data_IF_108547331209
#
_entry.id   IF_108547331209
#
_cell.length_a   1.000
_cell.length_b   1.000
_cell.length_c   1.000
_cell.angle_alpha   90.00
_cell.angle_beta   90.00
_cell.angle_gamma   90.00
#
_symmetry.space_group_name_H-M   'P 1'
#
loop_
_entity.id
_entity.type
_entity.pdbx_description
1 polymer ?
#
# COMPACT_ATOMS: atom_id res chain seq x y z
N UNK A 1 -4.16 12.58 11.86
CA UNK A 1 -3.72 13.23 10.62
C UNK A 1 -4.75 12.88 9.69
N UNK A 2 -5.34 14.23 9.50
CA UNK A 2 -6.86 14.43 7.88
C UNK A 2 -6.03 14.74 7.14
N UNK A 3 -6.34 14.15 5.98
CA UNK A 3 -6.75 14.42 4.73
C UNK A 3 -7.71 13.99 3.92
N UNK A 4 -7.98 15.37 2.80
CA UNK A 4 -9.23 15.42 2.22
C UNK A 4 -8.74 15.59 0.85
N UNK A 5 -9.40 14.93 -0.40
CA UNK A 5 -9.09 15.03 -1.48
C UNK A 5 -9.89 15.56 -3.31
N UNK A 6 -10.55 16.14 -3.46
CA UNK A 6 -11.28 16.01 -4.49
C UNK A 6 -10.80 16.11 -5.81
N UNK A 7 -11.45 15.20 -6.80
CA UNK A 7 -11.14 15.18 -8.34
C UNK A 7 -12.05 15.30 -9.12
N UNK A 8 -11.78 15.85 -9.97
CA UNK A 8 -13.43 16.22 -10.45
C UNK A 8 -12.73 16.21 -12.18
N UNK A 9 -14.13 15.68 -13.26
CA UNK A 9 -13.46 15.83 -14.58
C UNK A 9 -14.84 15.80 -15.02
N UNK A 10 -14.23 16.84 -16.12
CA UNK A 10 -16.19 17.58 -16.63
C UNK A 10 -15.44 17.44 -17.93
N UNK A 11 -16.46 16.85 -18.94
CA UNK A 11 -16.75 16.58 -20.27
C UNK A 11 -17.61 17.36 -20.48
N UNK A 12 -17.78 18.43 -20.83
CA UNK A 12 -18.66 19.69 -21.30
C UNK A 12 -19.76 19.06 -22.51
N UNK A 13 -20.44 19.57 -22.64
CA UNK A 13 -21.56 19.01 -23.64
C UNK A 13 -21.68 19.63 -25.31
N UNK A 14 -20.80 20.65 -25.13
CA UNK A 14 -20.10 20.90 -26.44
C UNK A 14 -19.08 20.98 -26.94
N UNK A 15 -18.13 19.80 -26.25
CA UNK A 15 -16.87 19.40 -26.58
C UNK A 15 -16.84 18.29 -27.30
N UNK A 16 -15.76 17.96 -28.30
CA UNK A 16 -16.07 16.61 -29.56
C UNK A 16 -16.25 15.57 -28.65
N UNK A 17 -15.53 15.47 -27.89
CA UNK A 17 -16.02 14.27 -27.00
C UNK A 17 -17.48 13.72 -26.59
N UNK A 18 -17.84 14.77 -26.31
CA UNK A 18 -19.54 14.56 -25.52
C UNK A 18 -20.53 14.36 -27.10
N UNK A 19 -19.87 14.99 -28.36
CA UNK A 19 -20.75 15.33 -29.50
C UNK A 19 -20.23 13.55 -30.12
N UNK A 20 -19.42 13.26 -29.76
CA UNK A 20 -18.90 11.84 -30.14
C UNK A 20 -19.79 10.22 -29.69
N UNK A 21 -20.03 10.81 -27.94
CA UNK A 21 -21.06 10.11 -27.63
C UNK A 21 -22.39 10.13 -27.57
N UNK A 22 -22.73 11.03 -28.07
CA UNK A 22 -23.72 11.44 -28.52
C UNK A 22 -24.26 11.53 -29.76
N UNK A 23 -23.01 10.47 -30.76
CA UNK A 23 -23.53 9.85 -32.11
C UNK A 23 -24.15 9.19 -32.15
N UNK A 24 -25.13 8.85 -32.92
CA UNK A 24 -25.57 7.77 -33.18
C UNK A 24 -24.78 6.53 -34.01
N UNK A 25 -24.93 5.33 -34.26
CA UNK A 25 -24.15 4.31 -34.83
C UNK A 25 -23.69 4.42 -36.37
N UNK A 26 -23.17 4.75 -36.67
CA UNK A 26 -22.49 5.32 -37.33
C UNK A 26 -20.71 3.99 -37.95
N UNK A 27 -20.58 3.92 -39.16
CA UNK A 27 -19.76 2.69 -39.04
C UNK A 27 -18.25 3.06 -38.44
N UNK A 28 -18.10 4.30 -38.52
CA UNK A 28 -16.35 4.92 -37.70
C UNK A 28 -16.52 5.14 -36.46
N UNK A 29 -17.45 4.96 -36.08
CA UNK A 29 -18.11 5.56 -34.38
C UNK A 29 -18.37 4.44 -33.41
N UNK A 30 -19.04 3.74 -33.92
CA UNK A 30 -19.97 2.61 -33.49
C UNK A 30 -19.50 1.47 -32.49
N UNK A 31 -17.90 1.42 -32.70
CA UNK A 31 -17.35 0.20 -31.71
C UNK A 31 -16.49 1.05 -31.05
N UNK A 32 -16.35 2.49 -30.61
CA UNK A 32 -16.27 3.00 -29.82
C UNK A 32 -16.49 3.80 -28.96
N UNK A 33 -17.68 4.01 -29.45
CA UNK A 33 -18.95 4.83 -28.19
C UNK A 33 -19.85 3.74 -26.68
N UNK A 34 -19.14 3.93 -26.07
CA UNK A 34 -19.40 3.21 -24.55
C UNK A 34 -20.75 3.41 -24.25
N UNK A 35 -21.42 4.57 -25.14
CA UNK A 35 -22.85 4.54 -24.88
C UNK A 35 -23.93 4.28 -25.37
N UNK A 36 -23.53 3.53 -26.57
CA UNK A 36 -24.27 2.96 -27.47
C UNK A 36 -24.68 1.71 -26.58
N UNK A 37 -26.38 1.25 -26.79
CA UNK A 37 -26.94 0.51 -26.18
C UNK A 37 -28.04 -0.14 -27.39
N UNK A 38 -27.95 -1.34 -27.16
CA UNK A 38 -29.47 -1.66 -27.87
C UNK A 38 -29.88 -2.81 -27.09
N UNK A 39 -31.51 -3.34 -27.23
CA UNK A 39 -31.99 -3.18 -25.80
C UNK A 39 -31.88 -5.14 -26.15
N UNK A 40 -31.68 -5.93 -25.23
CA UNK A 40 -31.72 -7.20 -25.34
C UNK A 40 -32.66 -7.60 -25.30
N UNK A 41 -33.68 -7.34 -24.86
CA UNK A 41 -35.34 -7.41 -25.64
C UNK A 41 -35.96 -7.26 -26.75
N UNK A 42 -34.76 -6.61 -27.52
CA UNK A 42 -35.56 -6.62 -29.24
C UNK A 42 -33.65 -6.57 -29.46
N UNK A 43 -33.11 -7.37 -29.90
CA UNK A 43 -32.02 -7.60 -30.72
C UNK A 43 -31.84 -6.82 -31.82
N UNK A 44 -33.09 -7.00 -32.80
CA UNK A 44 -33.30 -6.23 -34.06
C UNK A 44 -33.11 -4.94 -33.66
N UNK A 45 -33.58 -4.38 -32.97
CA UNK A 45 -33.59 -2.80 -32.51
C UNK A 45 -31.72 -2.02 -33.24
N UNK A 46 -31.80 -1.00 -33.95
CA UNK A 46 -30.42 -0.61 -33.94
C UNK A 46 -30.01 -0.01 -32.50
N UNK A 47 -28.84 0.23 -32.36
CA UNK A 47 -28.07 1.00 -31.32
C UNK A 47 -28.68 2.18 -31.12
N UNK A 48 -28.89 2.66 -29.98
CA UNK A 48 -28.86 3.95 -29.42
C UNK A 48 -27.92 4.49 -28.85
N UNK A 49 -27.71 6.10 -28.66
CA UNK A 49 -26.75 6.67 -27.31
C UNK A 49 -27.81 6.65 -26.49
N UNK A 50 -27.51 6.17 -25.38
CA UNK A 50 -27.89 6.47 -23.71
C UNK A 50 -27.77 8.29 -23.42
N UNK A 51 -26.75 8.44 -23.89
CA UNK A 51 -26.69 10.17 -23.55
C UNK A 51 -26.63 10.78 -25.08
N UNK A 52 -27.89 11.16 -25.57
CA UNK A 52 -28.91 11.75 -25.60
C UNK A 52 -28.20 13.45 -25.44
N UNK A 53 -28.21 13.73 -24.91
CA UNK A 53 -27.59 15.34 -24.41
C UNK A 53 -26.70 15.48 -23.46
N UNK A 54 -25.54 16.67 -23.27
CA UNK A 54 -25.18 16.84 -21.93
C UNK A 54 -23.64 16.56 -22.44
N UNK A 55 -22.56 16.81 -21.38
CA UNK A 55 -21.64 15.59 -21.30
C UNK A 55 -21.66 15.10 -19.89
N UNK A 56 -20.22 14.85 -19.15
CA UNK A 56 -19.99 14.05 -18.64
C UNK A 56 -19.41 14.97 -16.92
N UNK A 57 -20.17 14.47 -16.05
CA UNK A 57 -19.68 15.38 -14.56
C UNK A 57 -18.60 14.06 -13.45
N UNK A 58 -17.62 13.80 -13.82
CA UNK A 58 -17.03 12.76 -12.84
C UNK A 58 -16.12 13.57 -11.82
N UNK A 59 -16.52 12.66 -10.63
CA UNK A 59 -16.53 13.28 -8.92
C UNK A 59 -15.83 12.26 -8.50
N UNK A 60 -14.71 11.73 -7.73
CA UNK A 60 -13.76 11.38 -6.65
C UNK A 60 -13.25 11.93 -5.78
N UNK A 61 -13.93 11.93 -4.31
CA UNK A 61 -13.65 12.44 -3.48
C UNK A 61 -12.86 11.17 -2.42
N UNK A 62 -11.67 11.71 -2.11
CA UNK A 62 -11.21 10.44 -0.91
C UNK A 62 -10.74 11.55 0.24
N UNK A 63 -11.38 10.91 1.58
CA UNK A 63 -11.09 11.09 2.72
C UNK A 63 -10.29 10.11 3.41
N UNK A 64 -8.88 10.72 4.39
CA UNK A 64 -8.45 9.72 5.23
C UNK A 64 -8.49 10.09 6.65
N UNK A 65 -8.28 9.21 7.80
CA UNK A 65 -8.53 9.57 8.88
C UNK A 65 -7.33 9.11 9.45
N UNK A 66 -5.90 9.96 10.48
CA UNK A 66 -5.15 8.56 10.30
C UNK A 66 -4.50 8.86 12.15
N UNK A 67 -4.43 7.82 12.97
CA UNK A 67 -3.86 8.16 14.36
C UNK A 67 -2.81 7.59 14.27
N UNK A 68 -1.70 8.33 14.83
CA UNK A 68 -0.10 7.50 15.03
C UNK A 68 0.14 7.96 16.21
N UNK A 69 0.43 6.44 17.04
CA UNK A 69 1.22 7.10 18.74
C UNK A 69 2.29 6.14 18.69
N UNK A 70 3.28 6.55 19.35
CA UNK A 70 4.46 6.35 19.57
C UNK A 70 5.16 6.67 20.89
N UNK A 71 5.54 5.35 21.42
CA UNK A 71 6.22 5.66 22.63
C UNK A 71 7.80 5.17 22.62
N UNK A 72 8.59 5.75 23.18
CA UNK A 72 10.25 5.63 23.29
C UNK A 72 10.72 5.55 24.51
N UNK A 73 11.88 4.54 24.61
CA UNK A 73 12.53 4.63 25.94
C UNK A 73 14.20 4.43 25.56
N UNK A 74 14.79 5.43 25.95
CA UNK A 74 16.20 4.99 25.82
C UNK A 74 16.90 5.31 27.33
N UNK A 75 18.05 4.17 27.26
CA UNK A 75 18.69 4.23 28.42
C UNK A 75 20.35 4.03 28.37
N UNK A 76 21.22 4.99 28.72
CA UNK A 76 22.98 4.62 28.09
C UNK A 76 23.06 4.63 29.45
N UNK A 77 24.44 3.83 29.45
CA UNK A 77 25.32 4.03 30.63
C UNK A 77 27.04 3.50 29.88
N UNK A 78 27.71 3.71 30.93
CA UNK A 78 29.27 3.82 31.02
C UNK A 78 29.51 2.73 32.47
N UNK A 79 30.34 1.40 32.29
CA UNK A 79 30.36 0.65 33.49
C UNK A 79 31.99 0.91 33.32
N UNK A 80 32.27 1.09 34.49
CA UNK A 80 34.13 0.89 34.69
C UNK A 80 34.63 1.40 33.39
N UNK A 81 34.32 2.38 32.78
CA UNK A 81 34.90 3.42 31.66
C UNK A 81 35.20 2.34 30.86
N UNK A 82 34.93 1.31 30.68
CA UNK A 82 35.11 -0.18 29.72
C UNK A 82 33.93 -0.48 28.74
N UNK A 83 32.93 -1.01 29.53
CA UNK A 83 31.61 -1.37 29.35
C UNK A 83 30.43 0.00 28.63
N UNK A 84 30.20 -0.03 27.75
CA UNK A 84 29.48 0.55 27.21
C UNK A 84 28.35 0.02 27.03
N UNK A 85 26.94 0.39 27.27
CA UNK A 85 25.66 -0.19 27.03
C UNK A 85 24.78 1.06 27.32
N UNK A 86 23.86 0.80 25.45
CA UNK A 86 22.86 1.37 25.15
C UNK A 86 21.64 0.85 24.94
N UNK A 87 20.52 1.31 25.90
CA UNK A 87 19.26 0.28 25.30
C UNK A 87 18.30 1.33 24.99
N UNK A 88 17.53 0.68 24.11
CA UNK A 88 16.14 1.90 23.02
C UNK A 88 15.06 0.29 23.02
N UNK A 89 13.72 1.10 23.73
CA UNK A 89 12.84 0.33 23.45
C UNK A 89 11.42 0.83 23.03
N UNK A 90 10.39 1.16 22.39
CA UNK A 90 9.46 1.45 22.10
C UNK A 90 8.01 0.54 21.89
N UNK A 91 6.85 1.54 21.72
CA UNK A 91 5.56 0.50 20.73
C UNK A 91 5.11 2.10 19.89
N UNK A 92 4.56 1.50 18.68
CA UNK A 92 3.81 2.10 18.11
C UNK A 92 2.72 1.64 17.29
N UNK A 93 2.21 2.38 17.15
CA UNK A 93 0.41 1.90 16.49
C UNK A 93 0.23 2.92 15.50
N UNK A 94 -0.49 2.44 14.40
CA UNK A 94 -1.25 3.29 13.61
C UNK A 94 -2.34 2.79 13.07
N UNK A 95 -3.13 3.84 12.46
CA UNK A 95 -4.54 3.69 12.08
C UNK A 95 -5.02 4.55 11.17
N UNK A 96 -5.42 4.15 10.11
CA UNK A 96 -5.61 4.78 8.95
C UNK A 96 -7.09 4.00 8.64
N UNK A 97 -8.15 4.87 8.76
CA UNK A 97 -9.22 5.06 7.40
C UNK A 97 -9.63 5.40 6.28
N UNK A 98 -9.51 4.42 5.33
CA UNK A 98 -9.73 5.92 4.19
C UNK A 98 -11.13 5.65 3.65
N UNK A 99 -12.09 6.49 3.02
CA UNK A 99 -13.04 6.56 2.20
C UNK A 99 -12.68 6.89 0.71
N UNK A 100 -13.03 6.34 -0.15
CA UNK A 100 -13.10 6.96 -1.32
C UNK A 100 -14.85 6.73 -1.92
N UNK A 101 -14.86 8.03 -2.67
CA UNK A 101 -16.29 7.94 -3.10
C UNK A 101 -15.93 8.64 -4.57
N UNK A 102 -16.77 7.74 -5.22
CA UNK A 102 -16.64 8.10 -6.64
C UNK A 102 -18.42 8.01 -7.36
N UNK A 103 -18.48 8.90 -8.30
CA UNK A 103 -19.52 9.69 -8.78
C UNK A 103 -19.23 9.91 -9.82
N UNK A 104 -20.23 9.35 -10.86
CA UNK A 104 -19.95 9.53 -12.80
C UNK A 104 -22.00 9.81 -13.04
N UNK A 105 -21.85 11.23 -13.37
CA UNK A 105 -22.87 11.65 -13.94
C UNK A 105 -22.85 12.04 -14.85
N UNK A 106 -23.90 12.07 -15.78
CA UNK A 106 -24.35 12.12 -17.04
C UNK A 106 -25.39 13.36 -17.32
N UNK A 107 -25.49 13.37 -19.08
CA UNK A 107 -26.45 14.20 -19.57
C UNK A 107 -25.96 15.63 -18.57
N UNK A 108 -25.17 16.37 -18.06
CA UNK A 108 -25.25 17.86 -17.27
C UNK A 108 -24.67 18.77 -18.48
N UNK A 109 -25.58 19.47 -18.86
CA UNK A 109 -25.52 20.55 -19.71
C UNK A 109 -25.43 21.97 -18.93
N UNK A 110 -23.90 22.00 -19.21
CA UNK A 110 -23.10 23.22 -18.41
C UNK A 110 -23.41 24.20 -19.37
N UNK A 111 -23.90 24.19 -21.07
CA UNK A 111 -23.88 25.58 -21.66
C UNK A 111 -25.62 26.49 -21.25
N UNK A 112 -26.65 25.25 -20.57
CA UNK A 112 -27.57 25.78 -20.06
C UNK A 112 -27.67 25.67 -18.77
N UNK A 113 -26.46 25.99 -17.98
CA UNK A 113 -26.87 26.70 -16.37
C UNK A 113 -26.69 25.36 -15.85
N UNK A 114 -25.61 23.91 -16.04
CA UNK A 114 -25.33 22.98 -15.21
C UNK A 114 -26.71 22.00 -14.65
N UNK A 115 -27.56 22.23 -16.22
CA UNK A 115 -28.89 21.18 -15.54
C UNK A 115 -28.82 19.84 -16.18
N UNK A 116 -29.03 18.66 -15.25
CA UNK A 116 -28.60 17.46 -15.38
C UNK A 116 -29.98 16.77 -16.09
N UNK A 117 -29.80 16.30 -17.60
CA UNK A 117 -30.90 15.47 -18.36
C UNK A 117 -30.47 13.95 -18.08
N UNK A 118 -31.22 13.44 -17.66
CA UNK A 118 -31.48 12.04 -17.31
C UNK A 118 -32.47 11.13 -18.56
N UNK A 119 -32.41 9.93 -18.83
CA UNK A 119 -32.49 9.19 -19.87
C UNK A 119 -32.58 7.11 -18.67
N UNK A 120 -33.82 7.20 -19.05
CA UNK A 120 -34.33 5.45 -17.91
C UNK A 120 -33.42 4.11 -18.88
N UNK A 121 -33.25 4.76 -20.26
CA UNK A 121 -32.15 3.51 -21.12
C UNK A 121 -30.70 3.62 -20.49
N UNK A 122 -30.35 4.97 -19.83
CA UNK A 122 -28.72 4.97 -19.17
C UNK A 122 -28.85 3.96 -18.22
N UNK A 123 -29.74 4.02 -16.76
CA UNK A 123 -30.31 3.31 -15.88
C UNK A 123 -30.05 1.77 -16.24
N UNK A 124 -30.90 1.25 -17.48
CA UNK A 124 -31.09 0.36 -17.64
C UNK A 124 -29.59 -0.34 -18.12
N UNK A 125 -28.97 -0.13 -18.87
CA UNK A 125 -27.56 -0.08 -19.58
C UNK A 125 -26.29 -0.31 -18.50
N UNK A 126 -26.70 0.55 -17.50
CA UNK A 126 -25.71 0.15 -16.24
C UNK A 126 -26.30 -1.17 -15.48
N UNK A 127 -27.69 -1.39 -15.36
CA UNK A 127 -27.59 -2.39 -14.51
C UNK A 127 -27.41 -3.75 -15.48
N UNK A 128 -27.65 -3.77 -16.27
CA UNK A 128 -27.54 -5.04 -17.43
C UNK A 128 -26.12 -5.23 -17.59
N UNK A 129 -25.17 -4.13 -17.74
CA UNK A 129 -23.70 -4.39 -18.09
C UNK A 129 -23.19 -4.20 -16.19
N UNK A 130 -23.89 -4.24 -14.66
CA UNK A 130 -23.15 -4.57 -13.96
C UNK A 130 -22.41 -2.95 -14.03
N UNK A 131 -22.50 -1.93 -14.41
CA UNK A 131 -21.71 -0.79 -14.42
C UNK A 131 -22.17 0.24 -13.22
N UNK A 132 -21.71 0.89 -12.28
CA UNK A 132 -22.31 1.62 -11.20
C UNK A 132 -21.83 3.11 -11.59
N UNK A 133 -22.97 3.81 -11.26
CA UNK A 133 -22.63 5.36 -11.68
C UNK A 133 -22.06 5.73 -10.09
N UNK A 134 -21.83 5.34 -9.27
CA UNK A 134 -21.41 5.76 -8.12
C UNK A 134 -20.90 4.65 -7.32
N UNK A 135 -19.73 4.52 -6.52
CA UNK A 135 -19.29 3.74 -5.33
C UNK A 135 -18.80 4.25 -4.13
N UNK A 136 -18.86 3.25 -3.29
CA UNK A 136 -18.75 3.63 -1.93
C UNK A 136 -17.23 2.73 -1.40
N UNK A 137 -16.13 2.80 -0.98
CA UNK A 137 -14.63 1.94 -1.12
C UNK A 137 -14.29 2.50 0.36
N UNK A 138 -14.55 1.65 1.32
CA UNK A 138 -13.91 2.03 2.92
C UNK A 138 -13.07 0.80 2.83
N UNK A 139 -11.66 1.52 3.92
CA UNK A 139 -10.42 0.77 3.96
C UNK A 139 -9.72 1.28 4.85
N UNK A 140 -9.61 -0.14 6.09
CA UNK A 140 -9.40 0.32 7.62
C UNK A 140 -7.92 -0.51 7.82
N UNK A 141 -7.06 0.12 7.95
CA UNK A 141 -5.64 -0.08 8.48
C UNK A 141 -5.08 -0.49 9.51
N UNK A 142 -5.19 -1.13 10.63
CA UNK A 142 -4.67 -1.19 11.77
C UNK A 142 -3.36 -1.66 11.62
N UNK A 143 -2.06 -1.01 12.24
CA UNK A 143 -0.79 -1.95 13.07
C UNK A 143 -0.28 -1.51 13.92
N UNK A 144 -0.09 -2.32 14.92
CA UNK A 144 0.91 -2.35 16.19
C UNK A 144 2.04 -2.79 16.37
N UNK A 145 3.00 -2.02 16.54
CA UNK A 145 4.69 -2.96 16.77
C UNK A 145 4.89 -2.55 18.35
N UNK A 146 6.30 -3.67 18.66
CA UNK A 146 6.60 -3.44 19.80
C UNK A 146 8.20 -3.88 19.15
N UNK A 147 9.31 -2.92 19.88
CA UNK A 147 10.51 -2.94 19.59
C UNK A 147 11.20 -2.34 20.30
N UNK A 148 13.01 -3.09 20.46
CA UNK A 148 14.05 -2.91 21.22
C UNK A 148 15.10 -3.10 20.67
N UNK A 149 16.30 -2.45 21.12
CA UNK A 149 17.47 -2.34 20.55
C UNK A 149 18.03 -2.00 21.63
N UNK A 150 19.15 -3.32 21.92
CA UNK A 150 20.62 -3.54 22.64
C UNK A 150 21.76 -3.41 21.99
N UNK A 151 22.99 -2.40 22.61
CA UNK A 151 23.97 -2.22 22.18
C UNK A 151 25.05 -2.45 23.08
N UNK A 152 25.90 -3.32 22.90
CA UNK A 152 26.99 -3.35 23.94
C UNK A 152 28.25 -3.00 23.80
N UNK A 153 28.77 -2.35 23.81
CA UNK A 153 30.33 -2.39 23.27
C UNK A 153 31.44 -2.05 24.37
N UNK A 154 32.18 -2.82 24.26
CA UNK A 154 33.86 -3.26 25.44
C UNK A 154 34.92 -2.58 24.67
N UNK A 155 35.04 -1.51 25.54
CA UNK A 155 36.72 -0.62 25.51
C UNK A 155 36.48 -0.04 23.54
N UNK A 156 35.11 -0.15 22.85
CA UNK A 156 35.23 0.38 21.83
C UNK A 156 35.51 -0.72 20.66
N UNK A 157 36.11 -1.76 21.14
CA UNK A 157 36.82 -3.01 20.63
C UNK A 157 36.03 -3.78 20.18
N UNK A 158 35.22 -4.34 21.01
CA UNK A 158 34.23 -5.21 20.82
C UNK A 158 32.60 -4.31 20.52
N UNK A 159 32.12 -4.44 19.64
CA UNK A 159 30.16 -4.03 19.56
C UNK A 159 29.71 -5.31 19.17
N UNK A 160 28.85 -5.29 20.17
CA UNK A 160 27.50 -6.36 19.77
C UNK A 160 26.11 -5.35 19.75
N UNK A 161 25.36 -5.70 18.46
CA UNK A 161 23.94 -5.02 18.45
C UNK A 161 22.91 -5.57 18.17
N UNK A 162 22.18 -5.74 19.00
CA UNK A 162 20.35 -6.83 19.23
C UNK A 162 19.41 -5.51 18.70
N UNK A 163 19.12 -5.92 17.71
CA UNK A 163 17.46 -5.68 17.60
C UNK A 163 16.21 -6.26 17.22
N UNK A 164 15.13 -6.27 17.85
CA UNK A 164 13.77 -6.78 17.59
C UNK A 164 12.68 -6.21 17.70
N UNK A 165 12.08 -6.81 16.41
CA UNK A 165 10.62 -5.94 16.17
C UNK A 165 9.83 -7.01 16.35
N UNK A 166 8.57 -6.51 17.26
CA UNK A 166 7.18 -7.58 16.97
C UNK A 166 6.33 -7.05 16.07
N UNK A 167 5.91 -6.77 15.05
CA UNK A 167 4.86 -6.29 14.57
C UNK A 167 3.34 -6.52 14.14
N UNK A 168 2.50 -6.32 14.20
CA UNK A 168 1.21 -7.04 13.85
C UNK A 168 0.20 -5.99 13.06
N UNK A 169 -0.57 -6.51 11.92
CA UNK A 169 -1.26 -5.95 11.04
C UNK A 169 -2.76 -6.50 11.33
N UNK A 170 -3.67 -5.79 10.38
CA UNK A 170 -5.14 -6.51 10.53
C UNK A 170 -5.01 -7.04 8.72
N UNK A 171 -4.34 -6.65 7.95
CA UNK A 171 -4.13 -7.17 6.66
C UNK A 171 -4.01 -8.15 6.25
N UNK A 172 -3.73 -9.14 7.34
CA UNK A 172 -2.85 -10.73 7.24
C UNK A 172 -4.13 -11.21 7.83
N UNK A 173 -3.79 -12.78 7.90
CA UNK A 173 -4.34 -13.80 7.98
C UNK A 173 -5.43 -13.84 9.73
N UNK A 174 -5.98 -14.14 10.46
CA UNK A 174 -6.90 -14.70 11.56
C UNK A 174 -5.95 -14.93 12.30
N UNK A 175 -5.10 -15.96 12.69
CA UNK A 175 -4.30 -16.38 13.23
C UNK A 175 -3.23 -15.69 13.84
N UNK A 176 -3.06 -15.39 15.00
CA UNK A 176 -1.69 -14.96 15.89
C UNK A 176 -0.16 -15.43 14.71
N UNK A 177 -0.24 -16.29 14.23
CA UNK A 177 1.05 -16.56 13.60
C UNK A 177 0.80 -15.59 12.04
N UNK A 178 0.07 -15.37 11.52
CA UNK A 178 0.00 -14.80 10.56
C UNK A 178 0.05 -13.29 10.99
N UNK A 179 -0.88 -12.83 11.43
CA UNK A 179 -1.24 -11.38 12.01
C UNK A 179 0.50 -11.04 12.61
N UNK A 180 1.21 -11.62 13.32
CA UNK A 180 2.16 -10.89 14.17
C UNK A 180 3.37 -11.86 13.22
N UNK A 181 4.40 -11.01 13.33
CA UNK A 181 6.06 -11.29 12.98
C UNK A 181 7.03 -10.83 13.68
N UNK A 182 7.71 -11.53 14.28
CA UNK A 182 8.96 -11.78 14.60
C UNK A 182 10.17 -10.93 13.46
N UNK A 183 10.57 -9.78 13.99
CA UNK A 183 11.60 -9.61 12.88
C UNK A 183 13.29 -9.37 13.89
N UNK A 184 14.12 -9.69 13.61
CA UNK A 184 15.57 -9.08 14.25
C UNK A 184 16.66 -9.10 13.47
N UNK A 185 17.78 -8.37 13.80
CA UNK A 185 18.68 -8.42 13.70
C UNK A 185 19.94 -8.33 14.41
N UNK A 186 20.74 -9.44 14.31
CA UNK A 186 21.97 -9.62 15.50
C UNK A 186 23.26 -9.26 14.87
N UNK A 187 23.82 -8.03 15.21
CA UNK A 187 25.20 -7.87 14.27
C UNK A 187 26.17 -7.43 15.58
N UNK A 188 27.74 -8.01 14.84
CA UNK A 188 28.48 -7.94 15.82
C UNK A 188 29.77 -7.12 15.24
N UNK A 189 30.44 -6.12 15.34
CA UNK A 189 31.32 -5.75 15.36
C UNK A 189 33.09 -5.18 15.87
N UNK A 190 33.83 -6.38 15.38
CA UNK A 190 35.03 -6.16 15.62
C UNK A 190 36.21 -5.03 15.40
N UNK A 191 36.60 -3.59 15.96
CA UNK A 191 37.04 -3.13 15.92
C UNK A 191 39.07 -2.93 16.06
N UNK A 192 39.50 -3.73 14.97
CA UNK A 192 41.08 -4.64 15.11
C UNK A 192 41.83 -3.00 15.22
N UNK A 193 41.62 -2.24 14.60
CA UNK A 193 43.15 -0.54 14.52
C UNK A 193 42.79 -0.47 16.18
N UNK A 194 41.93 -1.14 17.47
CA UNK A 194 41.75 -0.48 18.44
C UNK A 194 42.47 -1.27 19.51
N UNK A 195 43.00 -2.49 18.69
CA UNK A 195 44.01 -3.61 19.25
C UNK A 195 45.48 -2.72 20.07
N UNK A 196 45.97 -3.68 20.33
CA UNK A 196 47.70 -3.06 20.71
C UNK A 196 48.25 -3.38 19.48
N UNK A 197 48.44 -4.93 18.96
CA UNK A 197 49.32 -6.11 18.25
C UNK A 197 48.63 -4.68 17.02
N UNK A 198 48.00 -4.12 16.57
CA UNK A 198 47.94 -3.41 15.26
C UNK A 198 48.29 -1.77 15.30
N UNK A 199 48.74 -1.62 16.31
CA UNK A 199 49.89 -0.09 16.84
C UNK A 199 50.98 0.04 15.54
N UNK A 200 51.56 -0.97 15.06
CA UNK A 200 52.47 -1.71 14.10
C UNK A 200 52.31 -1.14 12.77
N UNK A 201 50.88 -1.28 12.33
CA UNK A 201 50.28 -1.39 11.07
C UNK A 201 49.85 -0.19 10.85
N UNK A 202 49.21 1.02 11.41
CA UNK A 202 49.01 2.18 12.08
C UNK A 202 49.07 2.85 10.91
N UNK A 203 50.50 3.64 10.55
CA UNK A 203 50.78 4.35 9.14
C UNK A 203 50.53 3.80 7.83
N UNK A 204 50.66 2.64 7.38
CA UNK A 204 49.80 2.15 6.16
C UNK A 204 48.51 2.04 6.47
N UNK A 205 47.84 0.78 7.36
CA UNK A 205 46.34 0.85 7.34
C UNK A 205 45.74 1.33 8.86
N UNK A 206 45.40 2.32 9.01
CA UNK A 206 44.99 3.52 9.83
C UNK A 206 43.34 3.32 10.34
N UNK A 207 42.55 2.50 10.38
CA UNK A 207 41.28 1.72 10.22
C UNK A 207 41.28 0.64 9.57
N UNK A 208 41.18 -0.87 10.71
CA UNK A 208 40.54 -1.71 10.17
C UNK A 208 39.28 -2.30 11.61
N UNK A 209 38.46 -2.61 10.34
CA UNK A 209 36.59 -3.19 11.74
C UNK A 209 36.05 -4.59 10.61
N UNK A 210 35.90 -5.58 11.17
CA UNK A 210 34.89 -6.58 10.98
C UNK A 210 33.82 -6.41 11.29
N UNK A 211 32.75 -6.70 10.03
CA UNK A 211 31.69 -6.64 10.44
C UNK A 211 30.87 -8.01 10.27
N UNK A 212 29.60 -8.43 11.07
CA UNK A 212 28.88 -9.63 10.61
C UNK A 212 27.47 -9.39 11.17
N UNK A 213 27.10 -9.75 10.28
CA UNK A 213 25.22 -9.67 11.19
C UNK A 213 24.08 -10.71 10.55
N UNK A 214 23.25 -10.64 11.05
CA UNK A 214 22.37 -12.29 10.47
C UNK A 214 21.25 -11.33 10.92
N UNK A 215 20.18 -11.59 9.85
CA UNK A 215 18.87 -11.10 10.12
C UNK A 215 17.71 -11.85 9.69
N UNK A 216 16.07 -11.88 10.77
CA UNK A 216 14.88 -12.19 9.58
C UNK A 216 14.05 -10.88 9.60
N UNK A 217 14.20 -10.82 8.23
CA UNK A 217 13.17 -9.80 8.07
C UNK A 217 11.47 -10.35 7.45
N UNK A 218 10.54 -9.74 7.28
CA UNK A 218 9.22 -10.11 6.97
C UNK A 218 8.89 -8.81 5.86
N UNK A 219 8.49 -9.51 4.99
CA UNK A 219 7.34 -8.53 3.62
C UNK A 219 6.03 -9.05 3.86
N UNK A 220 5.29 -8.30 4.04
CA UNK A 220 3.77 -8.26 4.31
C UNK A 220 3.59 -8.31 2.47
N UNK A 221 4.03 -8.10 1.68
CA UNK A 221 3.53 -8.39 0.40
C UNK A 221 2.95 -7.26 -0.29
N UNK A 222 2.02 -7.02 -1.43
CA UNK A 222 1.54 -6.24 -2.06
C UNK A 222 0.37 -5.71 -1.09
N UNK A 223 0.43 -4.57 -1.30
CA UNK A 223 -1.41 -3.96 -0.49
C UNK A 223 -2.38 -4.41 -1.03
N UNK A 224 -2.69 -5.26 -2.56
CA UNK A 224 -3.70 -5.95 -2.92
C UNK A 224 -4.63 -7.33 -2.19
N UNK A 225 -3.07 -7.78 -1.31
CA UNK A 225 -3.21 -9.46 -1.12
C UNK A 225 -3.65 -9.03 0.15
N UNK A 226 -4.74 -9.29 0.69
CA UNK A 226 -5.32 -9.27 1.68
C UNK A 226 -6.60 -10.31 2.73
N UNK A 227 -6.05 -11.23 1.99
CA UNK A 227 -7.58 -12.08 2.13
C UNK A 227 -7.53 -12.94 3.69
N UNK A 228 -7.20 -12.41 4.67
CA UNK A 228 -7.36 -12.90 5.76
C UNK A 228 -8.92 -13.12 6.22
N UNK A 229 -9.92 -12.82 4.91
CA UNK A 229 -11.39 -13.03 5.44
C UNK A 229 -11.88 -13.32 3.52
N UNK A 230 -12.51 -14.07 3.52
CA UNK A 230 -13.70 -14.29 2.25
C UNK A 230 -14.34 -12.70 2.02
N UNK A 231 -13.86 -12.28 0.97
CA UNK A 231 -14.30 -11.29 0.36
C UNK A 231 -15.57 -11.29 -0.18
N UNK A 232 -16.39 -10.53 0.29
CA UNK A 232 -17.69 -11.13 -0.23
C UNK A 232 -18.18 -9.35 -0.90
N UNK A 233 -18.98 -9.13 -2.23
CA UNK A 233 -19.19 -7.76 -2.51
C UNK A 233 -20.48 -8.29 -3.02
N UNK A 234 -21.73 -7.58 -2.57
CA UNK A 234 -23.02 -6.70 -2.93
C UNK A 234 -23.17 -6.93 -4.54
N UNK A 235 -24.03 -7.46 -4.77
CA UNK A 235 -24.57 -7.54 -6.25
C UNK A 235 -26.26 -7.43 -6.41
N UNK A 236 -26.42 -6.67 -8.04
CA UNK A 236 -28.02 -6.84 -7.81
C UNK A 236 -27.72 -7.91 -9.57
N UNK A 237 -28.34 -9.57 -9.01
CA UNK A 237 -28.29 -9.70 -10.06
C UNK A 237 -29.75 -9.29 -11.36
N UNK A 238 -29.47 -9.17 -12.70
CA UNK A 238 -29.88 -8.70 -13.59
C UNK A 238 -31.27 -10.07 -13.68
N UNK A 239 -32.59 -8.99 -13.22
CA UNK A 239 -33.96 -10.06 -13.49
C UNK A 239 -35.07 -8.83 -14.05
N UNK A 240 -35.47 -9.01 -15.01
CA UNK A 240 -35.99 -7.86 -15.94
C UNK A 240 -37.40 -7.89 -16.03
N UNK A 241 -37.74 -9.45 -15.36
CA UNK A 241 -39.33 -9.38 -15.65
C UNK A 241 -39.35 -9.53 -13.59
N UNK A 242 -38.82 -9.54 -12.81
CA UNK A 242 -38.88 -9.39 -11.59
C UNK A 242 -39.59 -8.41 -10.68
N UNK A 243 -40.55 -8.22 -10.40
CA UNK A 243 -41.01 -6.59 -10.29
C UNK A 243 -40.62 -6.37 -8.41
N UNK A 244 -40.07 -7.46 -7.96
CA UNK A 244 -38.74 -7.26 -6.26
C UNK A 244 -37.22 -6.92 -7.11
N UNK A 245 -36.80 -5.58 -6.45
CA UNK A 245 -35.39 -6.03 -7.01
C UNK A 245 -34.78 -6.65 -5.71
N UNK A 246 -34.33 -7.92 -6.31
CA UNK A 246 -33.27 -8.85 -5.32
C UNK A 246 -31.63 -8.40 -5.50
N UNK A 247 -30.95 -8.37 -4.09
CA UNK A 247 -29.63 -8.42 -3.92
C UNK A 247 -29.23 -9.63 -3.56
N UNK A 248 -27.65 -10.16 -4.12
CA UNK A 248 -27.29 -10.98 -4.08
C UNK A 248 -26.03 -10.66 -3.48
N UNK A 249 -25.17 -11.49 -2.72
CA UNK A 249 -23.46 -12.23 -2.65
C UNK A 249 -22.85 -12.28 -3.69
N UNK A 250 -21.96 -12.12 -3.98
CA UNK A 250 -20.84 -12.59 -4.51
C UNK A 250 -19.33 -12.52 -4.06
N UNK A 251 -19.01 -13.67 -4.11
CA UNK A 251 -17.28 -14.22 -3.69
C UNK A 251 -16.38 -13.52 -4.35
N UNK A 252 -15.63 -12.54 -4.32
CA UNK A 252 -14.68 -11.69 -4.95
C UNK A 252 -13.38 -12.55 -5.04
N UNK A 253 -12.97 -13.17 -3.10
CA UNK A 253 -11.48 -13.41 -2.81
C UNK A 253 -12.08 -14.75 -1.87
N UNK A 254 -11.77 -15.47 -1.88
CA UNK A 254 -11.37 -16.80 -0.95
C UNK A 254 -10.69 -16.14 -0.06
N UNK A 255 -11.17 -16.71 1.35
CA UNK A 255 -10.27 -16.70 2.21
C UNK A 255 -9.04 -17.54 2.41
N UNK A 256 -7.77 -16.80 2.89
CA UNK A 256 -6.62 -17.82 2.83
C UNK A 256 -6.27 -17.39 4.29
N UNK A 257 -6.69 -18.30 5.64
CA UNK A 257 -5.83 -17.96 7.04
C UNK A 257 -4.73 -18.18 6.93
N UNK A 258 -3.72 -18.80 6.30
CA UNK A 258 -2.46 -19.28 6.45
C UNK A 258 -1.11 -17.72 5.74
N UNK A 259 -2.43 -17.29 4.91
CA UNK A 259 -1.38 -16.29 4.26
C UNK A 259 -0.87 -15.22 5.32
N UNK A 260 0.58 -15.16 5.41
CA UNK A 260 1.63 -14.76 6.49
C UNK A 260 2.85 -13.85 5.92
N UNK A 261 3.70 -13.14 6.08
CA UNK A 261 4.87 -12.54 5.89
C UNK A 261 5.12 -13.52 5.03
N UNK A 262 6.26 -12.99 3.98
CA UNK A 262 7.32 -13.45 3.06
C UNK A 262 8.36 -13.52 4.23
N UNK A 263 8.91 -14.44 4.82
CA UNK A 263 10.02 -14.29 5.69
C UNK A 263 11.73 -14.82 4.76
N UNK A 264 12.29 -13.55 5.43
CA UNK A 264 13.67 -13.85 4.31
C UNK A 264 14.59 -13.35 5.07
N UNK A 265 15.41 -14.41 5.63
CA UNK A 265 16.98 -14.48 6.32
C UNK A 265 18.03 -13.88 5.28
N UNK A 266 18.93 -12.77 6.05
CA UNK A 266 20.20 -12.23 5.15
C UNK A 266 21.27 -12.54 6.49
N UNK A 267 22.24 -13.35 5.47
CA UNK A 267 23.34 -13.01 6.47
C UNK A 267 24.70 -11.72 5.58
N UNK A 268 25.18 -11.03 6.38
CA UNK A 268 26.16 -9.93 5.82
C UNK A 268 27.22 -9.64 6.67
N UNK A 269 28.76 -9.74 5.87
CA UNK A 269 30.18 -9.95 6.47
C UNK A 269 30.78 -9.04 6.05
N UNK A 270 31.44 -7.82 6.82
CA UNK A 270 31.65 -6.99 5.95
C UNK A 270 33.17 -6.58 6.80
N UNK A 271 34.10 -5.93 5.95
CA UNK A 271 34.99 -5.28 6.41
C UNK A 271 35.61 -3.50 6.17
N UNK A 272 35.92 -2.88 6.71
CA UNK A 272 36.03 -1.22 6.71
C UNK A 272 37.30 -1.29 6.32
N UNK A 273 37.98 -0.40 5.99
CA UNK A 273 39.36 -0.38 6.01
C UNK A 273 39.62 1.23 5.93
N UNK A 274 40.72 1.52 6.36
CA UNK A 274 41.36 2.98 6.28
C UNK A 274 42.95 3.08 5.76
N UNK A 275 43.67 3.68 4.48
CA UNK A 275 44.44 3.32 4.68
C UNK A 275 44.80 5.28 4.84
N UNK A 276 46.45 5.25 5.10
CA UNK A 276 47.14 6.48 4.63
C UNK A 276 46.39 7.74 5.70
N UNK A 277 46.33 7.30 7.00
CA UNK A 277 45.60 8.65 7.82
C UNK A 277 43.80 8.42 7.47
N UNK A 278 43.04 6.98 6.69
CA UNK A 278 41.85 6.96 6.21
C UNK A 278 41.70 8.42 5.21
N UNK A 279 42.82 8.80 4.48
CA UNK A 279 42.52 9.35 2.98
C UNK A 279 42.09 8.35 2.36
N UNK A 280 42.13 7.18 1.87
CA UNK A 280 42.27 6.28 1.23
C UNK A 280 41.09 5.16 2.14
N UNK A 281 39.18 5.51 1.63
CA UNK A 281 38.80 4.00 2.29
C UNK A 281 38.27 3.06 1.62
N UNK A 282 38.28 2.12 2.04
CA UNK A 282 37.57 0.33 1.43
C UNK A 282 36.82 0.18 1.99
N UNK A 283 35.14 -0.50 1.78
CA UNK A 283 34.32 -0.94 2.31
C UNK A 283 34.07 -2.45 1.50
N UNK A 284 34.21 -3.23 2.21
CA UNK A 284 34.04 -4.65 1.15
C UNK A 284 32.71 -5.44 2.01
N UNK A 285 31.62 -5.50 1.58
CA UNK A 285 30.48 -6.66 1.76
C UNK A 285 30.30 -7.80 1.21
N UNK A 286 30.03 -8.94 1.96
CA UNK A 286 29.55 -10.14 1.33
C UNK A 286 28.30 -10.39 1.68
N UNK A 287 26.80 -10.24 1.07
CA UNK A 287 25.88 -10.46 1.40
C UNK A 287 25.27 -12.34 0.95
N UNK A 288 24.07 -12.79 1.97
CA UNK A 288 23.51 -14.32 1.40
C UNK A 288 22.27 -13.50 1.73
N UNK A 289 20.92 -13.81 0.62
CA UNK A 289 19.78 -13.85 1.12
C UNK A 289 19.02 -15.30 0.74
#
# INVERSE_FOLDING_TARGET
>A
KYSATSQEHLITDDSNQAMAYRAMPDATVRDRNPFLYTDPDNPYALPISVLPQGGIYQRTNYKMLGYDFRATGSWNHVFAEKHIVNLFAGMETNSSDRNKTYFNGWGMQYTQGEIPFYTYQFFKKSIEEGTDYYSLTNTRSRSAAFFANATYSYQGKYTVNGTYRYEGTNRLGKSRSARWLPTWNISAAWNMHEEEFFESLKPALAHFALKASYSLTGDPGPNTVTNSTMVLKSYKPYRPFANIQESGLKIIDLANDDLTYEKKHELNIGADMGFLDNRIKFAIDWYKR
#
